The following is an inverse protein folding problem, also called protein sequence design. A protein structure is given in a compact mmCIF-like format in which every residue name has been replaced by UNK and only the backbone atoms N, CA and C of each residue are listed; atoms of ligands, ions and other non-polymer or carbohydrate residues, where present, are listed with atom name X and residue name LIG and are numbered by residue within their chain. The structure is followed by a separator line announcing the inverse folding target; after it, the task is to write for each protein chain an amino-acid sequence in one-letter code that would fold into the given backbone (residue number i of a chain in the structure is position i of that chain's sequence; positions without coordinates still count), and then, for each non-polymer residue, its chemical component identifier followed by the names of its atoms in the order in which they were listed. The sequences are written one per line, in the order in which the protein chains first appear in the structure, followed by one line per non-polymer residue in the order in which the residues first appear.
data_IF_344389143154
#
_entry.id   IF_344389143154
#
_cell.length_a   1.000
_cell.length_b   1.000
_cell.length_c   1.000
_cell.angle_alpha   90.00
_cell.angle_beta   90.00
_cell.angle_gamma   90.00
#
_symmetry.space_group_name_H-M   'P 1'
#
loop_
_entity.id
_entity.type
_entity.pdbx_description
1 polymer ?
#
# COMPACT_ATOMS: atom_id res chain seq x y z
N UNK A 1 -25.17 17.55 10.04
CA UNK A 1 -24.88 16.48 10.09
C UNK A 1 -23.04 15.95 9.77
N UNK A 2 -22.14 15.42 10.21
CA UNK A 2 -21.16 15.39 9.74
C UNK A 2 -21.05 14.54 8.75
N UNK A 3 -20.51 14.01 7.92
CA UNK A 3 -20.23 12.34 6.86
C UNK A 3 -20.44 11.27 7.73
N UNK A 4 -19.18 11.24 9.18
CA UNK A 4 -19.29 10.32 9.58
C UNK A 4 -20.56 10.12 10.78
N UNK A 5 -21.44 11.03 10.70
CA UNK A 5 -22.74 10.82 11.85
C UNK A 5 -23.70 10.35 10.65
N UNK A 6 -23.38 10.26 9.67
CA UNK A 6 -25.31 9.95 8.62
C UNK A 6 -24.14 8.58 8.31
N UNK A 7 -22.67 8.08 7.93
CA UNK A 7 -22.62 6.48 7.87
C UNK A 7 -22.84 5.65 9.26
N UNK A 8 -22.41 6.53 10.69
CA UNK A 8 -22.44 5.87 11.65
C UNK A 8 -24.22 5.34 11.97
N UNK A 9 -24.91 6.40 11.52
CA UNK A 9 -26.39 6.37 11.41
C UNK A 9 -27.21 4.87 10.72
N UNK A 10 -26.35 4.73 9.14
CA UNK A 10 -26.94 4.16 8.66
C UNK A 10 -26.33 2.99 8.67
N UNK A 11 -25.33 2.59 9.44
CA UNK A 11 -24.38 1.18 9.84
C UNK A 11 -25.89 0.43 10.79
N UNK A 12 -26.19 1.30 11.66
CA UNK A 12 -27.17 0.98 12.81
C UNK A 12 -28.55 0.77 12.41
N UNK A 13 -28.90 1.49 11.45
CA UNK A 13 -30.11 0.82 10.69
C UNK A 13 -30.25 -0.47 9.79
N UNK A 14 -29.02 -0.50 9.06
CA UNK A 14 -28.57 -1.41 8.17
C UNK A 14 -28.36 -2.74 9.17
N UNK A 15 -27.61 -3.06 10.50
CA UNK A 15 -27.74 -3.47 11.53
C UNK A 15 -28.97 -4.03 11.98
N UNK A 16 -29.70 -3.37 12.50
CA UNK A 16 -31.25 -3.29 12.79
C UNK A 16 -32.22 -4.00 11.98
N UNK A 17 -32.23 -3.76 10.47
CA UNK A 17 -32.83 -4.19 9.46
C UNK A 17 -32.36 -5.88 9.39
N UNK A 18 -31.36 -6.30 9.22
CA UNK A 18 -30.85 -7.44 8.59
C UNK A 18 -30.12 -8.48 9.68
N UNK A 19 -29.82 -8.29 10.59
CA UNK A 19 -29.59 -9.03 11.92
C UNK A 19 -30.33 -8.98 12.88
N UNK A 20 -30.95 -10.38 13.57
CA UNK A 20 -31.66 -10.65 14.75
C UNK A 20 -30.97 -10.17 15.78
N UNK A 21 -31.61 -10.28 17.00
CA UNK A 21 -31.35 -9.67 18.24
C UNK A 21 -29.74 -10.80 18.66
N UNK A 22 -30.16 -11.94 18.40
CA UNK A 22 -28.82 -13.07 18.56
C UNK A 22 -27.74 -13.61 17.84
N UNK A 23 -27.73 -12.63 16.70
CA UNK A 23 -27.05 -12.78 15.05
C UNK A 23 -26.19 -11.58 15.29
N UNK A 24 -26.88 -10.33 15.83
CA UNK A 24 -26.24 -9.27 16.00
C UNK A 24 -24.54 -9.08 16.39
N UNK A 25 -24.39 -10.12 17.60
CA UNK A 25 -23.01 -9.38 17.98
C UNK A 25 -22.28 -10.39 16.83
N UNK A 26 -22.20 -11.86 16.59
CA UNK A 26 -21.34 -12.01 16.01
C UNK A 26 -21.08 -11.74 14.32
N UNK A 27 -22.07 -11.24 14.03
CA UNK A 27 -22.31 -10.50 12.42
C UNK A 27 -21.84 -9.04 12.68
N UNK A 28 -21.51 -8.63 14.01
CA UNK A 28 -21.00 -7.08 13.92
C UNK A 28 -19.45 -7.77 14.44
N UNK A 29 -18.90 -8.38 15.10
CA UNK A 29 -17.60 -8.99 15.53
C UNK A 29 -16.86 -8.78 13.90
N UNK A 30 -17.63 -10.23 12.96
CA UNK A 30 -16.98 -9.93 11.32
C UNK A 30 -16.42 -8.83 10.90
N UNK A 31 -17.31 -7.40 11.11
CA UNK A 31 -17.25 -6.30 11.13
C UNK A 31 -16.02 -5.39 11.58
N UNK A 32 -15.26 -6.04 12.88
CA UNK A 32 -14.57 -5.15 13.59
C UNK A 32 -15.27 -4.64 14.43
N UNK A 33 -16.62 -4.50 14.57
CA UNK A 33 -17.57 -3.53 15.86
C UNK A 33 -17.86 -4.85 17.05
N UNK A 34 -17.23 -4.52 18.31
CA UNK A 34 -18.26 -5.20 19.59
C UNK A 34 -19.27 -4.36 19.53
N UNK A 35 -20.61 -5.55 19.75
CA UNK A 35 -21.67 -4.96 20.23
C UNK A 35 -21.97 -5.90 21.74
N UNK A 36 -22.19 -5.10 22.47
CA UNK A 36 -22.68 -5.81 24.07
C UNK A 36 -23.64 -6.49 23.78
N UNK A 37 -24.19 -7.83 24.66
CA UNK A 37 -25.29 -8.41 24.85
C UNK A 37 -26.79 -8.05 24.56
N UNK A 38 -27.58 -9.06 24.56
CA UNK A 38 -29.15 -8.32 24.61
C UNK A 38 -29.26 -7.72 26.11
N UNK A 39 -29.64 -6.22 26.01
CA UNK A 39 -30.15 -5.45 27.07
C UNK A 39 -31.43 -5.03 26.89
N UNK A 40 -32.72 -5.61 28.03
CA UNK A 40 -34.27 -5.61 28.32
C UNK A 40 -34.53 -4.33 27.77
N UNK A 41 -35.21 -3.64 27.37
CA UNK A 41 -35.97 -2.38 26.75
C UNK A 41 -34.54 -1.90 25.95
N UNK A 42 -33.52 -2.46 25.85
CA UNK A 42 -32.65 -1.23 24.40
C UNK A 42 -32.80 -1.81 23.22
N UNK A 43 -33.01 -0.85 22.33
CA UNK A 43 -33.47 -1.56 20.97
C UNK A 43 -32.00 -1.97 20.30
N UNK A 44 -32.13 -2.37 19.13
CA UNK A 44 -30.99 -3.11 18.44
C UNK A 44 -30.00 -1.70 17.55
N UNK A 45 -30.86 -1.14 17.39
CA UNK A 45 -30.36 0.39 16.86
C UNK A 45 -29.59 1.24 17.72
N UNK A 46 -29.83 0.93 19.20
CA UNK A 46 -29.07 2.13 20.08
C UNK A 46 -27.94 1.76 21.07
N UNK A 47 -28.20 -0.14 20.70
CA UNK A 47 -27.18 -1.24 20.91
C UNK A 47 -26.09 -1.15 19.85
N UNK A 48 -26.27 -0.79 18.67
CA UNK A 48 -25.32 -0.65 17.60
C UNK A 48 -24.38 0.43 17.57
N UNK A 49 -25.57 2.08 17.76
CA UNK A 49 -25.30 3.32 18.24
C UNK A 49 -24.27 3.70 19.40
N UNK A 50 -24.41 2.88 20.34
CA UNK A 50 -23.94 2.89 21.24
C UNK A 50 -22.51 2.29 21.31
N UNK A 51 -22.48 1.33 20.59
CA UNK A 51 -20.94 0.44 19.66
C UNK A 51 -20.55 1.51 18.38
N UNK A 52 -20.73 2.33 17.99
CA UNK A 52 -20.23 3.21 17.06
C UNK A 52 -19.84 4.35 17.68
N UNK A 53 -19.93 4.52 19.14
CA UNK A 53 -19.63 5.97 19.16
C UNK A 53 -18.46 6.04 19.52
N UNK A 54 -17.78 7.25 19.36
CA UNK A 54 -16.14 7.00 19.00
C UNK A 54 -15.21 6.65 18.57
N UNK A 55 -15.67 5.95 17.23
CA UNK A 55 -15.28 5.23 16.32
C UNK A 55 -15.12 6.29 15.27
N UNK A 56 -13.73 6.06 14.88
CA UNK A 56 -12.96 7.29 13.64
C UNK A 56 -13.58 7.01 12.61
N UNK A 57 -13.35 7.97 11.38
CA UNK A 57 -14.26 8.49 10.19
C UNK A 57 -13.50 6.78 9.61
N UNK A 58 -12.99 6.77 9.87
CA UNK A 58 -11.88 5.12 8.77
C UNK A 58 -12.28 4.31 9.39
N UNK A 59 -12.48 4.04 10.80
CA UNK A 59 -13.04 2.69 11.40
C UNK A 59 -14.59 2.63 11.05
N UNK A 60 -15.33 3.56 11.03
CA UNK A 60 -16.36 3.57 10.57
C UNK A 60 -16.55 3.03 8.81
N UNK A 61 -15.95 3.81 8.08
CA UNK A 61 -15.76 3.71 6.52
C UNK A 61 -15.40 1.45 6.43
N UNK A 62 -14.33 1.07 7.24
CA UNK A 62 -14.01 -0.29 7.50
C UNK A 62 -15.34 -1.01 7.85
N UNK A 63 -15.79 -0.89 8.67
CA UNK A 63 -17.32 -1.61 9.03
C UNK A 63 -18.24 -1.21 8.27
N UNK A 64 -18.49 -0.08 7.54
CA UNK A 64 -19.91 -0.13 6.56
C UNK A 64 -19.56 -0.97 5.41
N UNK A 65 -18.06 -1.18 5.08
CA UNK A 65 -17.24 -1.72 3.64
C UNK A 65 -18.09 -3.07 4.10
N UNK A 66 -17.92 -3.48 5.33
CA UNK A 66 -17.62 -5.35 5.62
C UNK A 66 -18.95 -5.62 5.80
N UNK A 67 -19.58 -4.73 6.67
CA UNK A 67 -21.00 -4.98 6.83
C UNK A 67 -21.83 -5.28 5.66
N UNK A 68 -21.34 -4.27 4.52
CA UNK A 68 -21.82 -3.90 2.95
C UNK A 68 -21.75 -5.18 2.25
N UNK A 69 -20.70 -6.07 2.46
CA UNK A 69 -19.98 -6.64 1.58
C UNK A 69 -20.85 -8.05 2.39
N UNK A 70 -20.66 -8.13 3.75
CA UNK A 70 -21.98 -9.22 4.63
C UNK A 70 -23.31 -9.41 3.94
N UNK A 71 -23.83 -8.38 3.78
CA UNK A 71 -25.20 -8.16 3.83
C UNK A 71 -25.88 -8.15 1.84
N UNK A 72 -24.82 -7.89 1.27
CA UNK A 72 -24.93 -7.74 0.15
C UNK A 72 -25.69 -6.10 -0.73
N UNK A 73 -25.42 -5.26 1.17
CA UNK A 73 -25.77 -4.09 0.75
C UNK A 73 -24.76 -2.99 0.15
N UNK A 74 -25.05 -2.44 -1.22
CA UNK A 74 -24.38 -1.85 -2.22
C UNK A 74 -24.22 -0.60 -1.68
N UNK A 75 -25.08 0.14 -1.12
CA UNK A 75 -25.19 1.14 -0.65
C UNK A 75 -24.59 1.85 0.63
N UNK A 76 -24.24 0.99 1.65
CA UNK A 76 -23.49 1.17 2.73
C UNK A 76 -22.10 0.25 2.32
N UNK A 77 -21.65 -0.87 1.58
CA UNK A 77 -20.23 -0.41 1.00
C UNK A 77 -20.24 0.16 0.43
N UNK A 78 -20.68 0.96 -0.73
CA UNK A 78 -20.45 2.17 -1.36
C UNK A 78 -20.04 3.42 0.01
N UNK A 79 -21.06 3.76 0.70
CA UNK A 79 -20.92 4.69 1.46
C UNK A 79 -19.53 4.62 2.44
N UNK A 80 -19.07 3.60 2.72
CA UNK A 80 -18.04 3.10 3.34
C UNK A 80 -16.63 3.22 2.76
N UNK A 81 -16.81 3.04 1.22
CA UNK A 81 -15.69 3.35 0.54
C UNK A 81 -15.55 4.85 0.40
N UNK A 82 -16.34 5.40 0.27
CA UNK A 82 -16.37 7.30 -0.21
C UNK A 82 -15.38 7.69 1.26
N UNK A 83 -15.95 7.04 2.05
CA UNK A 83 -15.54 7.61 3.31
C UNK A 83 -13.86 6.93 3.26
N UNK A 84 -13.34 5.77 3.40
CA UNK A 84 -12.61 5.43 3.38
C UNK A 84 -10.98 6.20 1.82
N UNK A 85 -11.63 6.24 1.23
CA UNK A 85 -11.17 7.09 -0.36
C UNK A 85 -11.16 8.90 -0.28
N UNK A 86 -11.63 9.32 1.07
CA UNK A 86 -11.36 10.75 1.31
C UNK A 86 -9.97 11.17 1.58
N UNK A 87 -9.83 12.52 0.59
CA UNK A 87 -8.96 13.12 0.92
C UNK A 87 -7.68 12.53 -0.12
N UNK A 88 -8.17 11.09 -0.83
CA UNK A 88 -6.86 10.36 -1.79
C UNK A 88 -7.54 10.89 -3.00
N UNK A 89 -6.07 10.65 -4.55
CA UNK A 89 -6.58 10.94 -5.75
C UNK A 89 -7.32 10.01 -6.40
N UNK A 90 -8.45 10.71 -6.77
CA UNK A 90 -8.92 10.08 -7.25
C UNK A 90 -9.33 10.21 -8.46
N UNK A 91 -9.80 8.42 -9.66
CA UNK A 91 -9.93 8.04 -10.78
C UNK A 91 -10.89 9.13 -11.43
N UNK A 92 -10.61 10.34 -12.30
CA UNK A 92 -11.54 11.36 -13.02
C UNK A 92 -12.84 10.20 -13.56
N UNK A 93 -13.35 10.96 -13.93
CA UNK A 93 -14.70 10.31 -14.99
C UNK A 93 -14.18 9.98 -16.47
N UNK A 94 -13.64 11.45 -16.77
CA UNK A 94 -12.84 11.29 -18.00
C UNK A 94 -12.11 10.08 -18.58
N UNK A 95 -11.20 9.22 -17.70
CA UNK A 95 -10.04 9.01 -16.95
C UNK A 95 -11.02 7.11 -17.20
N UNK A 96 -12.18 7.39 -16.80
CA UNK A 96 -12.71 5.83 -16.23
C UNK A 96 -13.39 5.82 -18.19
N UNK A 97 -13.85 6.90 -18.38
CA UNK A 97 -14.66 7.03 -19.75
C UNK A 97 -13.70 6.36 -20.86
N UNK A 98 -12.24 7.06 -20.85
CA UNK A 98 -11.70 6.22 -21.99
C UNK A 98 -10.91 5.07 -21.43
N UNK A 99 -10.82 4.75 -20.14
CA UNK A 99 -10.49 3.26 -19.78
C UNK A 99 -11.45 2.60 -20.30
N UNK A 100 -12.57 2.52 -20.26
CA UNK A 100 -13.93 1.81 -21.17
C UNK A 100 -13.85 1.39 -22.22
N UNK A 101 -13.77 2.50 -23.19
CA UNK A 101 -13.35 2.58 -24.78
C UNK A 101 -11.98 1.30 -25.01
N UNK A 102 -11.34 1.69 -24.03
CA UNK A 102 -9.96 0.29 -24.37
C UNK A 102 -10.36 -1.03 -24.62
N UNK A 103 -11.62 -1.19 -23.80
CA UNK A 103 -12.31 -2.75 -24.24
C UNK A 103 -13.23 -3.01 -25.45
N UNK A 104 -13.61 -1.86 -25.90
CA UNK A 104 -14.28 -1.88 -26.84
C UNK A 104 -15.83 -2.22 -26.55
N UNK A 105 -16.16 -3.55 -27.42
CA UNK A 105 -17.72 -4.11 -26.89
C UNK A 105 -17.64 -5.06 -26.30
N UNK A 106 -16.36 -5.66 -25.54
CA UNK A 106 -16.09 -6.88 -25.19
C UNK A 106 -14.92 -6.45 -23.51
N UNK A 107 -16.20 -5.89 -22.50
CA UNK A 107 -15.66 -6.05 -21.38
C UNK A 107 -14.80 -7.60 -20.64
N UNK A 108 -15.01 -8.73 -20.90
CA UNK A 108 -14.38 -9.96 -20.26
C UNK A 108 -13.89 -11.05 -20.93
N UNK A 109 -13.91 -10.78 -22.31
CA UNK A 109 -13.41 -12.23 -22.56
C UNK A 109 -14.42 -13.10 -22.69
N UNK A 110 -13.70 -14.08 -22.52
CA UNK A 110 -14.17 -15.66 -22.15
C UNK A 110 -15.57 -15.70 -21.35
N UNK A 111 -15.28 -14.67 -19.78
CA UNK A 111 -15.85 -15.00 -18.76
C UNK A 111 -17.46 -14.35 -19.10
N UNK A 112 -18.31 -14.80 -18.26
CA UNK A 112 -19.15 -14.06 -18.36
C UNK A 112 -19.55 -12.60 -17.74
N UNK A 113 -19.70 -11.83 -18.59
CA UNK A 113 -19.78 -10.23 -18.15
C UNK A 113 -20.85 -10.29 -16.87
N UNK A 114 -22.15 -10.87 -16.99
CA UNK A 114 -23.18 -10.56 -16.14
C UNK A 114 -22.46 -11.04 -14.88
N UNK A 115 -22.21 -12.04 -14.67
CA UNK A 115 -21.86 -12.64 -13.35
C UNK A 115 -20.50 -11.87 -12.61
N UNK A 116 -19.56 -11.15 -14.03
CA UNK A 116 -18.32 -10.12 -13.12
C UNK A 116 -18.76 -9.08 -12.69
N UNK A 117 -20.08 -8.19 -13.12
CA UNK A 117 -20.84 -7.25 -13.14
C UNK A 117 -21.85 -7.23 -11.74
N UNK A 118 -22.45 -8.65 -11.44
CA UNK A 118 -23.17 -8.65 -10.63
C UNK A 118 -22.46 -8.95 -9.37
N UNK A 119 -21.33 -9.31 -8.97
CA UNK A 119 -20.58 -9.38 -7.88
C UNK A 119 -19.98 -7.89 -7.29
N UNK A 120 -20.24 -6.99 -8.63
CA UNK A 120 -19.59 -5.77 -7.93
C UNK A 120 -20.69 -4.73 -7.78
N UNK A 121 -21.71 -5.28 -8.76
CA UNK A 121 -22.98 -4.28 -8.81
C UNK A 121 -24.61 -4.24 -8.60
N UNK A 122 -25.43 -4.14 -7.73
CA UNK A 122 -26.77 -4.53 -7.66
C UNK A 122 -27.35 -4.57 -9.22
N UNK A 123 -27.11 -5.04 -10.11
CA UNK A 123 -27.94 -5.19 -11.70
C UNK A 123 -29.06 -5.72 -11.59
N UNK A 124 -29.23 -6.86 -10.88
CA UNK A 124 -30.30 -7.22 -10.65
C UNK A 124 -31.09 -6.71 -9.76
N UNK A 125 -31.59 -5.61 -9.04
CA UNK A 125 -32.03 -4.71 -8.90
C UNK A 125 -32.54 -3.33 -9.30
N UNK A 126 -31.55 -3.16 -9.75
CA UNK A 126 -31.22 -1.95 -11.08
C UNK A 126 -32.14 -1.88 -12.61
N UNK A 127 -32.91 -0.62 -12.53
CA UNK A 127 -33.86 -0.57 -14.14
C UNK A 127 -34.75 -0.77 -13.70
N UNK A 128 -35.35 -1.79 -12.64
CA UNK A 128 -37.13 -2.54 -12.27
C UNK A 128 -37.57 -1.35 -12.44
N UNK A 129 -37.35 -0.10 -11.44
CA UNK A 129 -38.49 0.71 -11.28
C UNK A 129 -39.13 1.88 -12.48
N UNK A 130 -38.14 1.79 -13.68
CA UNK A 130 -38.27 3.29 -14.31
C UNK A 130 -38.73 2.96 -15.67
N UNK A 131 -39.33 1.88 -16.47
CA UNK A 131 -40.22 1.68 -18.19
C UNK A 131 -40.14 0.15 -18.31
N UNK A 132 -39.96 -0.37 -17.68
CA UNK A 132 -39.94 -2.18 -18.28
C UNK A 132 -40.33 -3.28 -17.71
N UNK A 133 -40.00 -2.84 -16.36
CA UNK A 133 -40.31 -4.06 -15.43
C UNK A 133 -38.89 -5.53 -15.44
N UNK A 134 -37.75 -4.89 -16.52
CA UNK A 134 -36.94 -5.68 -16.36
C UNK A 134 -35.73 -4.94 -15.34
N UNK A 135 -34.81 -6.21 -15.02
CA UNK A 135 -33.50 -6.17 -14.32
C UNK A 135 -32.34 -5.40 -15.73
N UNK A 136 -31.67 -4.72 -15.10
CA UNK A 136 -30.30 -3.93 -15.88
C UNK A 136 -29.34 -5.80 -16.04
N UNK A 137 -29.18 -6.69 -15.29
CA UNK A 137 -28.92 -8.13 -15.39
C UNK A 137 -29.12 -8.50 -16.95
N UNK A 138 -30.28 -8.45 -16.93
CA UNK A 138 -31.19 -9.07 -18.28
C UNK A 138 -30.67 -7.81 -19.76
N UNK A 139 -31.04 -6.85 -19.54
CA UNK A 139 -30.45 -5.58 -20.35
C UNK A 139 -29.02 -6.31 -20.97
N UNK A 140 -28.39 -6.82 -20.13
CA UNK A 140 -26.33 -7.13 -20.36
C UNK A 140 -26.82 -7.93 -20.83
N UNK A 141 -27.48 -9.07 -20.65
CA UNK A 141 -27.20 -10.53 -21.34
C UNK A 141 -28.17 -10.04 -22.71
N UNK A 142 -28.89 -9.62 -23.10
CA UNK A 142 -29.52 -8.98 -24.35
C UNK A 142 -28.70 -8.43 -24.99
N UNK A 143 -27.80 -7.59 -24.73
CA UNK A 143 -27.26 -6.70 -25.19
C UNK A 143 -25.78 -6.64 -25.49
N UNK A 144 -24.95 -7.64 -24.34
CA UNK A 144 -23.67 -7.77 -24.54
C UNK A 144 -23.17 -9.25 -24.94
N UNK A 145 -24.58 -10.08 -24.71
CA UNK A 145 -24.01 -11.48 -25.20
C UNK A 145 -25.02 -12.12 -25.85
N UNK A 146 -26.66 -11.87 -26.21
CA UNK A 146 -27.13 -12.35 -27.08
C UNK A 146 -26.87 -11.89 -28.65
N UNK A 147 -27.10 -10.09 -28.42
CA UNK A 147 -26.98 -9.28 -29.74
C UNK A 147 -25.45 -8.65 -29.52
N UNK A 148 -24.12 -9.39 -29.78
CA UNK A 148 -22.77 -8.72 -29.19
C UNK A 148 -22.78 -7.31 -30.25
N UNK A 149 -22.35 -6.42 -30.12
CA UNK A 149 -21.72 -5.23 -30.01
C UNK A 149 -22.85 -4.36 -30.04
N UNK A 150 -24.08 -4.26 -29.56
CA UNK A 150 -25.28 -3.51 -29.29
C UNK A 150 -24.92 -2.34 -28.62
N UNK A 151 -24.09 -2.99 -26.97
CA UNK A 151 -23.37 -1.90 -26.37
C UNK A 151 -21.89 -2.12 -26.09
N UNK A 152 -21.43 -0.54 -25.84
CA UNK A 152 -19.96 -0.69 -25.90
C UNK A 152 -19.70 -0.81 -24.57
N UNK A 153 -18.65 -1.07 -24.24
CA UNK A 153 -18.21 -1.56 -22.69
C UNK A 153 -18.33 0.31 -22.10
N UNK A 154 -18.03 1.39 -22.89
CA UNK A 154 -18.25 2.41 -22.66
C UNK A 154 -19.75 2.88 -21.99
N UNK A 155 -20.77 2.32 -22.64
CA UNK A 155 -22.07 2.32 -21.92
C UNK A 155 -22.60 1.48 -21.43
N UNK A 156 -22.13 0.47 -21.16
CA UNK A 156 -22.10 -0.56 -19.62
C UNK A 156 -21.53 0.30 -18.44
N UNK A 157 -20.62 0.82 -18.58
CA UNK A 157 -19.84 1.69 -17.39
C UNK A 157 -20.92 2.59 -16.68
N UNK A 158 -21.86 3.33 -17.71
CA UNK A 158 -22.62 4.49 -17.69
C UNK A 158 -23.91 3.47 -16.68
N UNK A 159 -24.43 2.70 -17.16
CA UNK A 159 -25.25 1.76 -16.76
C UNK A 159 -25.08 1.45 -15.84
N UNK A 160 -24.14 0.59 -15.43
CA UNK A 160 -23.93 0.28 -14.14
C UNK A 160 -23.54 1.60 -13.15
N UNK A 161 -23.35 2.69 -13.36
CA UNK A 161 -22.85 3.47 -12.52
C UNK A 161 -21.49 3.43 -12.10
N UNK A 162 -20.56 2.80 -13.19
CA UNK A 162 -19.03 2.44 -12.84
C UNK A 162 -18.15 3.74 -13.55
N UNK A 163 -18.74 4.56 -13.59
CA UNK A 163 -17.87 6.22 -14.27
C UNK A 163 -18.02 6.85 -12.93
N UNK A 164 -19.20 6.87 -11.79
CA UNK A 164 -19.21 7.64 -10.39
C UNK A 164 -18.86 6.90 -9.17
N UNK A 165 -18.62 5.61 -9.35
CA UNK A 165 -18.86 4.53 -7.82
C UNK A 165 -17.91 4.65 -7.47
N UNK A 166 -17.07 4.34 -6.32
CA UNK A 166 -16.24 4.56 -5.25
C UNK A 166 -14.70 4.29 -6.72
N UNK A 167 -13.54 4.85 -6.11
CA UNK A 167 -12.38 3.92 -6.64
C UNK A 167 -11.93 2.79 -6.89
N UNK A 168 -12.36 2.28 -5.62
CA UNK A 168 -11.91 1.15 -5.42
C UNK A 168 -13.24 0.00 -6.33
N UNK A 169 -14.21 -0.02 -6.28
CA UNK A 169 -14.94 -0.85 -7.02
C UNK A 169 -14.30 -0.74 -8.72
N UNK A 170 -14.31 0.68 -8.93
CA UNK A 170 -14.01 0.93 -10.18
C UNK A 170 -12.50 -0.01 -10.23
N UNK A 171 -11.73 -0.35 -9.66
CA UNK A 171 -10.12 -0.53 -9.85
C UNK A 171 -10.75 -2.43 -9.73
N UNK A 172 -11.63 -3.10 -9.16
CA UNK A 172 -12.08 -4.48 -8.61
C UNK A 172 -12.74 -4.73 -9.79
N UNK A 173 -13.80 -3.79 -10.78
CA UNK A 173 -13.96 -3.60 -12.18
C UNK A 173 -13.06 -4.46 -13.17
N UNK A 174 -12.30 -3.43 -13.21
CA UNK A 174 -10.80 -3.66 -14.04
C UNK A 174 -10.22 -4.63 -14.18
N UNK A 175 -9.38 -5.01 -12.59
CA UNK A 175 -8.68 -6.07 -12.40
C UNK A 175 -9.83 -7.44 -12.63
N UNK A 176 -10.69 -7.09 -12.22
CA UNK A 176 -11.92 -8.47 -12.98
C UNK A 176 -11.92 -9.25 -14.16
N UNK A 177 -12.45 -7.48 -15.15
CA UNK A 177 -12.16 -7.77 -16.38
C UNK A 177 -10.81 -7.95 -17.08
N UNK A 178 -9.46 -7.66 -16.22
CA UNK A 178 -8.50 -8.25 -16.71
C UNK A 178 -8.03 -9.38 -16.03
N UNK A 179 -8.81 -10.35 -15.61
CA UNK A 179 -8.13 -12.06 -15.18
C UNK A 179 -8.46 -12.99 -16.03
N UNK A 180 -6.98 -14.12 -15.72
CA UNK A 180 -6.57 -14.81 -16.66
C UNK A 180 -7.47 -16.34 -17.21
N UNK A 181 -8.24 -15.82 -16.70
CA UNK A 181 -9.83 -17.08 -16.84
C UNK A 181 -10.55 -16.18 -18.20
N UNK A 182 -10.44 -15.01 -18.47
CA UNK A 182 -11.24 -14.65 -19.59
C UNK A 182 -10.49 -13.93 -20.33
N UNK A 183 -9.16 -13.04 -20.11
CA UNK A 183 -7.97 -12.42 -20.98
C UNK A 183 -6.55 -13.69 -20.72
N UNK A 184 -5.82 -14.01 -21.78
CA UNK A 184 -4.83 -14.42 -21.63
C UNK A 184 -3.52 -14.46 -22.94
N UNK A 185 -2.43 -14.06 -21.97
CA UNK A 185 -1.47 -13.89 -23.26
C UNK A 185 -1.36 -12.34 -23.67
N UNK A 186 -0.45 -12.36 -25.38
CA UNK A 186 -0.97 -10.94 -25.96
C UNK A 186 -1.46 -10.27 -25.84
N UNK A 187 -2.59 -10.96 -26.01
CA UNK A 187 -4.01 -10.07 -25.61
C UNK A 187 -4.61 -9.15 -24.52
N UNK A 188 -4.08 -9.86 -23.46
CA UNK A 188 -4.30 -9.49 -21.64
C UNK A 188 -2.94 -8.66 -22.15
N UNK A 189 -1.63 -8.46 -22.20
CA UNK A 189 -0.82 -7.83 -21.70
C UNK A 189 -1.33 -6.56 -23.13
N UNK A 190 -1.63 -6.57 -23.80
CA UNK A 190 -1.61 -5.20 -24.87
C UNK A 190 -2.63 -4.15 -24.72
N UNK A 191 -3.67 -4.73 -23.97
CA UNK A 191 -4.84 -3.78 -22.91
C UNK A 191 -4.41 -3.71 -21.63
N UNK A 192 -3.90 -4.10 -21.36
CA UNK A 192 -2.84 -3.46 -19.85
C UNK A 192 -2.34 -2.33 -20.49
N UNK A 193 -1.30 -2.76 -21.51
CA UNK A 193 -0.69 -1.19 -22.06
C UNK A 193 -1.54 -0.04 -21.97
N UNK A 194 -2.17 -0.38 -22.87
CA UNK A 194 -3.47 0.93 -23.71
C UNK A 194 -4.51 1.23 -22.07
N UNK A 195 -4.49 0.38 -21.54
CA UNK A 195 -5.30 0.90 -19.95
C UNK A 195 -4.27 1.83 -18.90
N UNK A 196 -2.85 1.13 -19.25
CA UNK A 196 -1.62 2.36 -18.11
C UNK A 196 -1.82 3.43 -18.70
N UNK A 197 -1.48 3.60 -20.13
CA UNK A 197 -1.88 4.95 -21.05
C UNK A 197 -2.71 5.93 -19.93
N UNK A 198 -3.86 5.51 -20.41
CA UNK A 198 -4.97 6.18 -19.52
C UNK A 198 -5.27 6.21 -18.32
N UNK A 199 -5.06 5.55 -17.63
CA UNK A 199 -4.70 5.11 -15.85
C UNK A 199 -3.36 6.18 -15.14
N UNK A 200 -2.73 6.55 -15.99
CA UNK A 200 -1.62 7.03 -15.27
C UNK A 200 -1.99 8.82 -15.26
N UNK A 201 -2.86 8.85 -16.20
CA UNK A 201 -3.26 10.54 -15.95
C UNK A 201 -3.99 10.91 -14.59
N UNK A 202 -4.33 9.89 -13.92
CA UNK A 202 -4.83 10.16 -12.30
C UNK A 202 -3.98 9.47 -11.71
N UNK A 203 -2.43 9.05 -11.90
CA UNK A 203 -1.70 8.40 -11.25
C UNK A 203 -2.03 7.37 -10.60
N UNK A 204 -1.96 6.85 -11.83
CA UNK A 204 -2.06 4.74 -11.42
C UNK A 204 -1.52 4.42 -12.48
N UNK A 205 -1.58 3.27 -11.99
CA UNK A 205 -1.43 1.25 -12.96
C UNK A 205 -1.54 0.37 -13.06
N UNK A 206 -1.50 -0.53 -13.80
CA UNK A 206 -2.09 -2.09 -13.33
C UNK A 206 -0.50 -2.27 -13.47
N UNK A 207 -0.41 -3.09 -12.37
CA UNK A 207 0.76 -3.96 -12.20
C UNK A 207 0.69 -5.42 -11.89
N UNK A 208 1.22 -6.14 -12.21
CA UNK A 208 1.34 -7.54 -11.79
C UNK A 208 1.48 -7.91 -10.27
N UNK A 209 0.58 -8.54 -9.63
CA UNK A 209 0.58 -8.81 -8.08
C UNK A 209 1.06 -10.04 -7.94
N UNK A 210 0.60 -11.12 -8.84
CA UNK A 210 0.48 -12.68 -8.94
C UNK A 210 0.59 -13.30 -10.16
N UNK A 211 0.70 -14.31 -9.63
CA UNK A 211 0.63 -15.57 -10.85
C UNK A 211 -0.39 -16.06 -10.71
N UNK A 212 -1.06 -16.93 -11.81
CA UNK A 212 -1.74 -17.85 -11.59
C UNK A 212 -1.98 -18.91 -12.34
N UNK A 213 -1.52 -19.84 -12.57
CA UNK A 213 -0.92 -21.32 -13.71
C UNK A 213 -0.08 -20.43 -14.72
N UNK A 214 0.63 -19.77 -14.42
CA UNK A 214 1.96 -19.38 -14.86
C UNK A 214 0.98 -17.39 -16.27
N UNK A 215 0.14 -17.11 -15.56
CA UNK A 215 -0.48 -16.18 -16.08
C UNK A 215 -0.21 -14.81 -15.14
N UNK A 216 0.20 -13.84 -15.59
CA UNK A 216 -0.24 -12.36 -14.54
C UNK A 216 -1.30 -12.11 -13.88
N UNK A 217 -1.60 -12.00 -12.85
CA UNK A 217 -2.95 -11.06 -12.08
C UNK A 217 -2.44 -10.00 -12.16
N UNK A 218 -3.11 -8.66 -12.47
CA UNK A 218 -3.01 -7.28 -12.30
C UNK A 218 -4.01 -6.61 -11.49
N UNK A 219 -3.12 -6.05 -10.83
CA UNK A 219 -3.95 -4.84 -10.09
C UNK A 219 -3.23 -3.82 -10.39
N UNK A 220 -4.89 -2.76 -9.96
CA UNK A 220 -4.51 -0.93 -9.87
C UNK A 220 -4.01 -0.12 -9.13
N UNK A 221 -2.91 0.11 -8.61
CA UNK A 221 -2.01 0.70 -7.72
C UNK A 221 -1.68 1.83 -8.04
N UNK A 222 -1.35 2.68 -7.50
CA UNK A 222 -1.07 4.22 -7.14
C UNK A 222 0.12 4.05 -8.31
N UNK A 223 0.74 5.17 -8.97
CA UNK A 223 1.57 5.11 -9.81
C UNK A 223 2.32 5.38 -8.67
N UNK A 224 3.53 4.92 -7.89
CA UNK A 224 4.42 5.43 -7.53
C UNK A 224 5.63 5.99 -7.87
N UNK A 225 6.43 6.84 -6.75
CA UNK A 225 7.76 7.18 -7.51
C UNK A 225 8.74 5.79 -7.34
N UNK A 226 8.30 5.38 -6.40
CA UNK A 226 9.49 3.68 -6.41
C UNK A 226 9.14 3.01 -7.18
N UNK A 227 9.81 1.93 -7.32
CA UNK A 227 10.04 0.44 -7.87
C UNK A 227 9.01 -0.37 -7.72
N UNK A 228 8.25 -1.07 -8.70
CA UNK A 228 7.54 -1.78 -8.86
C UNK A 228 7.22 -3.18 -7.91
N UNK A 229 6.73 -3.15 -7.18
CA UNK A 229 6.34 -4.43 -6.11
C UNK A 229 6.74 -4.47 -4.94
N UNK A 230 6.29 -5.11 -3.89
CA UNK A 230 6.14 -5.53 -2.67
C UNK A 230 8.11 -6.05 -2.43
N UNK A 231 8.75 -5.66 -1.62
CA UNK A 231 9.92 -6.27 -1.12
C UNK A 231 9.76 -7.36 -0.36
N UNK A 232 10.54 -8.00 -0.83
CA UNK A 232 9.83 -9.65 -0.15
C UNK A 232 10.75 -10.22 0.93
N UNK A 233 12.13 -9.69 0.86
CA UNK A 233 13.12 -9.43 1.60
C UNK A 233 13.75 -8.13 1.73
N UNK A 234 14.44 -7.87 3.01
CA UNK A 234 14.88 -6.58 3.68
C UNK A 234 16.37 -6.77 4.71
N UNK A 235 17.70 -6.70 4.10
CA UNK A 235 18.74 -7.27 4.76
C UNK A 235 19.33 -5.80 4.92
N UNK A 236 19.50 -5.92 6.81
CA UNK A 236 20.00 -4.72 6.86
C UNK A 236 20.71 -4.77 8.52
N UNK A 237 21.33 -3.31 8.62
CA UNK A 237 22.07 -3.68 9.71
C UNK A 237 22.61 -4.49 10.69
N UNK A 238 23.82 -4.54 9.94
CA UNK A 238 24.82 -5.19 9.75
C UNK A 238 25.64 -4.86 10.86
N UNK A 239 26.23 -4.85 12.13
CA UNK A 239 27.61 -4.52 13.02
C UNK A 239 28.45 -5.63 12.91
N UNK A 240 29.08 -6.45 11.98
CA UNK A 240 30.21 -6.82 11.78
C UNK A 240 30.54 -7.06 10.30
N UNK A 241 31.29 -8.26 9.49
CA UNK A 241 31.44 -8.28 8.65
C UNK A 241 30.70 -8.25 7.32
N UNK A 242 30.30 -7.66 6.25
CA UNK A 242 29.12 -7.88 5.02
C UNK A 242 29.03 -8.99 4.70
N UNK A 243 27.42 -8.74 4.64
CA UNK A 243 26.91 -10.51 4.15
C UNK A 243 26.76 -10.73 2.92
N UNK A 244 27.70 -12.03 2.05
CA UNK A 244 27.33 -11.75 1.13
C UNK A 244 25.95 -12.66 0.70
N UNK A 245 25.24 -12.18 -0.48
CA UNK A 245 24.05 -12.55 -0.50
C UNK A 245 24.69 -12.84 -2.11
N UNK A 246 23.11 -13.97 -2.28
CA UNK A 246 23.30 -15.10 -3.38
C UNK A 246 21.25 -15.24 -3.50
N UNK A 247 21.13 -15.87 -4.73
CA UNK A 247 19.96 -16.17 -5.15
C UNK A 247 19.89 -17.84 -4.45
N UNK A 248 19.16 -18.42 -4.13
CA UNK A 248 18.92 -20.07 -4.06
C UNK A 248 18.11 -19.91 -5.15
N UNK A 249 17.36 -19.75 -5.83
CA UNK A 249 16.33 -20.23 -6.88
C UNK A 249 16.13 -18.93 -7.93
N UNK A 250 16.87 -18.64 -8.82
CA UNK A 250 16.81 -18.12 -9.97
C UNK A 250 15.29 -18.06 -10.64
N UNK A 251 14.16 -19.10 -10.39
CA UNK A 251 13.00 -18.90 -10.75
C UNK A 251 11.98 -18.07 -9.74
N UNK A 252 12.32 -18.28 -8.44
CA UNK A 252 11.30 -17.66 -7.35
C UNK A 252 12.11 -16.10 -6.74
N UNK A 253 13.05 -16.32 -7.36
CA UNK A 253 13.95 -15.12 -6.68
C UNK A 253 14.20 -15.00 -5.30
N UNK A 254 14.41 -16.52 -4.83
CA UNK A 254 14.54 -16.15 -3.27
C UNK A 254 16.25 -15.83 -2.86
N UNK A 255 16.18 -15.15 -2.36
CA UNK A 255 17.62 -14.58 -1.56
C UNK A 255 17.88 -15.36 -0.35
N UNK A 256 19.52 -15.60 -0.70
CA UNK A 256 20.13 -16.61 0.56
C UNK A 256 20.98 -16.02 0.77
N UNK A 257 21.32 -15.43 2.30
CA UNK A 257 22.90 -15.28 2.74
C UNK A 257 24.00 -16.30 2.62
N UNK A 258 24.97 -15.83 1.94
CA UNK A 258 25.78 -17.25 1.76
C UNK A 258 26.56 -17.12 2.81
N UNK A 259 26.81 -15.92 3.66
CA UNK A 259 28.23 -16.31 4.55
C UNK A 259 27.77 -14.57 5.35
N UNK A 260 28.36 -14.51 7.03
CA UNK A 260 27.99 -13.36 7.65
C UNK A 260 26.77 -13.65 7.94
N UNK A 261 25.49 -14.06 7.98
CA UNK A 261 24.33 -14.25 8.26
C UNK A 261 24.07 -13.12 9.78
N UNK A 262 24.57 -14.28 10.50
CA UNK A 262 24.56 -13.79 11.95
C UNK A 262 24.65 -11.86 12.52
N UNK A 263 25.83 -11.51 11.27
CA UNK A 263 25.83 -9.87 11.40
C UNK A 263 24.71 -9.09 11.03
N UNK A 264 23.77 -9.14 10.21
CA UNK A 264 22.62 -8.38 10.02
C UNK A 264 21.61 -9.20 10.05
N UNK A 265 20.34 -8.18 10.44
CA UNK A 265 19.04 -8.59 10.35
C UNK A 265 18.48 -9.27 9.22
N UNK A 266 17.32 -9.58 8.75
CA UNK A 266 16.85 -9.78 7.86
C UNK A 266 15.34 -10.11 8.12
N UNK A 267 14.28 -8.91 7.65
CA UNK A 267 13.29 -8.69 7.89
C UNK A 267 12.08 -9.70 6.82
N UNK A 268 12.06 -10.91 7.25
CA UNK A 268 10.92 -11.54 6.57
C UNK A 268 9.17 -11.56 6.36
N UNK A 269 9.12 -10.64 7.36
CA UNK A 269 7.20 -10.39 7.04
C UNK A 269 7.10 -9.31 5.53
N UNK A 270 5.48 -9.75 5.11
CA UNK A 270 5.21 -8.59 4.06
C UNK A 270 5.57 -7.22 4.28
N UNK A 271 5.86 -6.56 3.53
CA UNK A 271 5.87 -5.02 3.18
C UNK A 271 4.49 -4.42 2.90
N UNK A 272 3.00 -3.65 3.79
CA UNK A 272 2.11 -3.40 3.45
C UNK A 272 2.52 -1.83 2.52
N UNK A 273 0.73 -1.54 2.20
CA UNK A 273 0.94 -0.65 1.12
C UNK A 273 1.31 0.94 1.80
N UNK A 274 1.25 0.87 3.26
CA UNK A 274 1.59 1.86 3.89
C UNK A 274 2.96 1.90 4.00
N UNK A 275 3.88 1.45 3.97
CA UNK A 275 5.21 1.38 4.13
C UNK A 275 5.36 0.07 4.91
N UNK A 276 7.47 0.60 5.56
CA UNK A 276 7.34 -0.06 7.00
C UNK A 276 7.34 1.06 8.04
N UNK A 277 6.28 0.22 9.12
CA UNK A 277 6.22 1.58 10.47
C UNK A 277 7.46 0.66 11.42
N UNK A 278 7.77 1.83 12.45
CA UNK A 278 8.39 1.80 13.30
C UNK A 278 7.88 0.53 14.39
N UNK A 279 6.14 0.57 14.32
CA UNK A 279 5.65 -0.44 15.40
C UNK A 279 5.82 -1.49 15.15
N UNK A 280 6.04 -1.75 13.56
CA UNK A 280 5.81 -3.45 12.53
C UNK A 280 7.30 -3.71 13.06
N UNK A 281 8.33 -2.92 12.44
CA UNK A 281 9.58 -3.12 12.28
C UNK A 281 9.79 -3.63 14.64
N UNK A 282 9.50 -3.38 15.49
CA UNK A 282 9.21 -3.69 16.67
C UNK A 282 9.09 -5.13 16.76
N UNK A 283 7.23 -5.24 16.71
CA UNK A 283 6.46 -6.39 16.54
C UNK A 283 7.41 -7.72 15.85
N UNK A 284 7.66 -6.94 15.06
CA UNK A 284 8.77 -8.55 13.97
C UNK A 284 10.21 -8.81 15.38
N UNK A 285 10.81 -7.82 16.09
CA UNK A 285 11.99 -8.38 16.46
C UNK A 285 11.84 -9.32 17.51
N UNK A 286 10.16 -8.54 18.45
CA UNK A 286 9.97 -9.43 19.33
C UNK A 286 9.64 -10.83 18.98
N UNK A 287 9.56 -11.07 18.24
CA UNK A 287 9.34 -12.63 17.49
C UNK A 287 10.86 -13.15 17.29
N UNK A 288 11.95 -12.26 17.59
CA UNK A 288 13.45 -13.04 17.02
C UNK A 288 13.81 -13.72 18.18
N UNK A 289 14.61 -14.74 18.03
CA UNK A 289 15.29 -15.65 18.99
C UNK A 289 16.33 -14.80 19.83
N UNK A 290 15.91 -15.16 21.11
CA UNK A 290 17.24 -14.28 22.41
C UNK A 290 16.93 -12.88 22.56
N UNK A 291 15.97 -12.06 22.03
CA UNK A 291 15.52 -11.04 22.32
C UNK A 291 14.82 -10.95 23.59
N UNK A 292 15.04 -9.62 24.55
CA UNK A 292 14.50 -9.88 25.83
C UNK A 292 12.59 -9.14 25.45
N UNK A 293 12.03 -9.94 26.21
CA UNK A 293 10.20 -8.95 25.45
C UNK A 293 9.68 -8.25 26.14
N UNK A 294 10.52 -7.86 27.07
CA UNK A 294 9.53 -6.88 28.00
C UNK A 294 10.59 -5.16 27.41
N UNK A 295 11.36 -4.57 26.34
CA UNK A 295 11.91 -3.16 25.89
C UNK A 295 11.91 -3.97 24.40
N UNK A 296 11.33 -4.46 23.60
CA UNK A 296 11.71 -4.58 22.51
C UNK A 296 12.11 -3.32 21.32
N UNK A 297 10.81 -2.45 21.54
CA UNK A 297 11.40 -0.97 21.14
C UNK A 297 12.87 -0.53 21.25
N UNK A 298 13.17 -0.45 22.72
CA UNK A 298 14.87 -0.26 22.95
C UNK A 298 15.74 -1.10 23.08
N UNK A 299 15.64 -2.39 23.01
CA UNK A 299 16.45 -3.43 22.49
C UNK A 299 16.90 -3.54 20.67
N UNK A 300 15.94 -3.19 20.13
CA UNK A 300 15.67 -2.50 18.32
C UNK A 300 16.55 -1.92 18.27
N UNK A 301 16.22 -0.26 18.60
CA UNK A 301 16.81 0.75 18.62
C UNK A 301 18.71 0.67 18.71
N UNK A 302 18.51 0.67 20.13
CA UNK A 302 20.13 -0.60 20.30
C UNK A 302 21.02 -0.78 19.23
N UNK A 303 20.54 -2.25 19.14
CA UNK A 303 20.54 -2.81 17.61
C UNK A 303 20.80 -2.43 16.53
N UNK A 304 19.79 -1.35 16.08
CA UNK A 304 20.18 -0.73 14.69
C UNK A 304 21.17 0.49 14.88
N UNK A 305 21.40 0.85 16.06
CA UNK A 305 22.11 2.03 16.15
C UNK A 305 23.74 1.30 16.13
N UNK A 306 24.00 0.35 16.62
CA UNK A 306 24.84 -0.29 16.70
C UNK A 306 25.80 -0.67 15.36
N UNK A 307 24.89 -0.28 14.24
CA UNK A 307 25.24 -0.97 12.88
C UNK A 307 25.36 0.23 12.05
N UNK A 308 25.55 1.48 12.83
CA UNK A 308 25.88 2.74 12.03
C UNK A 308 27.05 3.24 12.18
N UNK A 309 28.07 3.15 10.78
CA UNK A 309 29.54 3.45 10.33
C UNK A 309 29.62 4.82 11.44
N UNK A 310 29.18 5.75 11.01
CA UNK A 310 29.73 6.77 11.74
C UNK A 310 29.15 7.63 12.75
N UNK A 311 29.61 8.79 13.37
CA UNK A 311 28.82 10.18 14.38
C UNK A 311 27.90 10.85 13.59
N UNK A 312 27.93 10.76 12.38
CA UNK A 312 26.91 12.08 11.64
C UNK A 312 25.74 10.82 11.20
N UNK A 313 25.94 9.85 10.71
CA UNK A 313 24.87 9.03 10.97
C UNK A 313 23.71 8.70 11.99
N UNK A 314 24.81 7.89 13.07
CA UNK A 314 24.29 7.84 15.00
C UNK A 314 23.87 9.32 15.47
N UNK A 315 24.24 10.53 14.63
CA UNK A 315 23.33 12.20 15.50
C UNK A 315 22.23 12.10 14.16
N UNK A 316 22.11 11.64 12.92
CA UNK A 316 20.50 12.12 12.38
C UNK A 316 20.01 10.40 12.58
N UNK A 317 20.02 9.69 13.01
CA UNK A 317 19.35 8.68 13.70
C UNK A 317 18.73 8.61 14.91
N UNK A 318 19.56 9.17 16.04
CA UNK A 318 19.50 9.88 17.32
C UNK A 318 18.16 10.78 17.23
N UNK A 319 18.50 11.48 16.66
CA UNK A 319 17.72 12.94 15.93
C UNK A 319 16.33 12.77 15.62
N UNK A 320 16.42 12.00 14.55
CA UNK A 320 14.99 11.67 14.11
C UNK A 320 14.00 10.79 14.80
N UNK A 321 14.42 9.62 15.49
CA UNK A 321 13.76 9.53 17.10
C UNK A 321 13.21 10.17 18.18
N UNK A 322 13.98 11.07 18.41
CA UNK A 322 13.94 12.31 19.43
C UNK A 322 12.71 13.08 18.95
N UNK A 323 12.79 13.62 17.61
CA UNK A 323 11.98 14.40 17.23
C UNK A 323 10.25 13.53 16.99
N UNK A 324 10.58 12.59 16.27
CA UNK A 324 9.44 12.08 15.84
C UNK A 324 8.26 10.68 16.75
N UNK A 325 9.10 10.00 17.23
CA UNK A 325 8.58 9.02 17.88
C UNK A 325 7.63 9.59 19.03
N UNK A 326 7.54 10.54 19.07
CA UNK A 326 5.78 11.28 20.02
C UNK A 326 5.10 11.70 19.23
N UNK A 327 5.76 12.35 18.34
CA UNK A 327 5.05 13.50 17.31
C UNK A 327 4.12 12.09 16.22
N UNK A 328 4.69 11.55 15.72
CA UNK A 328 3.84 10.21 14.99
C UNK A 328 3.63 9.20 15.79
N UNK A 329 3.77 8.73 16.60
CA UNK A 329 3.53 7.72 17.25
C UNK A 329 3.16 6.33 16.53
N UNK A 330 2.30 5.88 16.50
CA UNK A 330 2.21 4.70 15.75
C UNK A 330 2.42 4.77 14.19
N UNK A 331 2.00 5.88 13.83
CA UNK A 331 2.34 6.03 12.45
C UNK A 331 4.00 6.51 11.94
N UNK A 332 4.60 6.19 13.11
CA UNK A 332 6.51 6.86 12.96
C UNK A 332 6.63 5.90 12.38
N UNK A 333 7.11 6.15 10.69
CA UNK A 333 8.12 5.35 9.59
C UNK A 333 9.56 4.75 10.23
N UNK A 334 9.71 3.21 9.84
CA UNK A 334 11.14 2.71 10.61
C UNK A 334 11.76 3.40 9.01
N UNK A 335 12.96 4.34 10.31
CA UNK A 335 14.28 4.54 9.31
C UNK A 335 15.09 3.73 9.97
N UNK A 336 15.60 2.41 8.62
CA UNK A 336 16.28 1.47 8.17
C UNK A 336 17.63 1.52 8.07
N UNK A 337 18.50 1.27 9.11
CA UNK A 337 20.21 1.83 8.77
C UNK A 337 20.79 0.68 7.92
N UNK A 338 21.63 0.77 6.69
CA UNK A 338 22.60 0.04 6.74
C UNK A 338 21.91 -1.39 5.97
N UNK A 339 21.31 -0.74 4.76
CA UNK A 339 20.71 -1.71 3.98
C UNK A 339 21.84 -2.04 2.76
N UNK A 340 21.49 -3.63 2.72
CA UNK A 340 22.27 -3.99 1.61
C UNK A 340 21.76 -4.91 0.79
N UNK A 341 20.39 -5.16 1.23
CA UNK A 341 19.48 -5.36 -0.10
C UNK A 341 18.41 -5.18 0.12
N UNK A 342 17.18 -4.25 -0.67
CA UNK A 342 16.04 -4.35 -0.74
C UNK A 342 15.57 -5.09 -2.14
N UNK A 343 15.26 -6.22 -1.82
CA UNK A 343 14.61 -6.68 -3.17
C UNK A 343 13.70 -6.72 -3.98
N UNK A 344 14.08 -5.77 -4.49
CA UNK A 344 12.69 -5.17 -6.07
C UNK A 344 12.84 -5.34 -7.66
N UNK A 345 11.90 -6.20 -8.22
CA UNK A 345 11.40 -7.02 -9.12
C UNK A 345 11.96 -5.97 -10.15
N UNK A 346 11.87 -4.96 -9.98
CA UNK A 346 12.18 -4.09 -11.08
C UNK A 346 13.74 -3.62 -11.36
N UNK A 347 14.59 -3.33 -10.45
CA UNK A 347 15.75 -3.78 -9.73
C UNK A 347 16.29 -4.64 -10.40
N UNK A 348 16.08 -6.03 -10.40
CA UNK A 348 16.57 -7.34 -10.97
C UNK A 348 16.35 -7.74 -12.60
N UNK A 349 15.42 -7.11 -12.70
CA UNK A 349 15.14 -6.91 -14.73
C UNK A 349 16.79 -5.98 -14.84
N UNK A 350 16.82 -4.79 -14.34
CA UNK A 350 17.68 -3.82 -14.74
C UNK A 350 19.24 -4.62 -14.75
N UNK A 351 19.31 -5.11 -13.99
CA UNK A 351 20.24 -5.92 -13.03
C UNK A 351 21.22 -7.04 -13.78
N UNK A 352 20.07 -8.00 -14.72
CA UNK A 352 20.26 -9.35 -15.61
C UNK A 352 20.99 -8.69 -15.90
N UNK A 353 21.55 -7.78 -16.82
CA UNK A 353 22.39 -6.79 -17.87
C UNK A 353 23.86 -6.69 -17.36
N UNK A 354 23.78 -6.64 -16.07
CA UNK A 354 24.93 -6.51 -15.61
C UNK A 354 25.43 -7.68 -14.52
N UNK A 355 26.77 -8.01 -14.72
CA UNK A 355 27.05 -9.30 -13.99
C UNK A 355 27.76 -8.89 -12.47
N UNK A 356 26.49 -9.00 -11.41
CA UNK A 356 26.65 -9.01 -10.32
C UNK A 356 25.77 -7.49 -9.52
N UNK A 357 25.11 -7.93 -8.48
CA UNK A 357 23.99 -7.18 -8.17
C UNK A 357 25.01 -6.05 -7.40
N UNK A 358 24.41 -4.29 -7.35
CA UNK A 358 25.52 -3.36 -7.21
C UNK A 358 25.80 -3.77 -5.63
N UNK A 359 26.69 -3.69 -5.21
CA UNK A 359 27.38 -3.66 -3.81
C UNK A 359 26.62 -2.35 -2.99
N UNK A 360 25.73 -1.93 -3.70
CA UNK A 360 25.80 -0.55 -2.97
C UNK A 360 24.79 -0.62 -1.39
N UNK A 361 25.14 -0.42 -0.45
CA UNK A 361 25.16 -0.33 0.88
C UNK A 361 24.09 1.34 0.68
N UNK A 362 22.86 0.72 1.17
CA UNK A 362 22.47 2.16 1.42
C UNK A 362 22.69 2.69 3.08
N UNK A 363 23.00 4.07 3.30
CA UNK A 363 22.91 4.32 5.05
C UNK A 363 22.34 4.03 5.43
N UNK A 364 20.33 4.41 5.14
CA UNK A 364 19.46 4.48 5.65
C UNK A 364 18.23 4.17 4.53
N UNK A 365 17.02 3.85 4.68
CA UNK A 365 15.89 3.67 3.86
C UNK A 365 15.02 3.82 4.60
N UNK A 366 13.64 4.14 3.80
CA UNK A 366 12.42 4.58 4.68
C UNK A 366 11.47 3.91 3.57
N UNK A 367 10.59 3.42 3.52
CA UNK A 367 9.41 2.49 3.29
C UNK A 367 7.91 3.23 3.31
N UNK A 368 7.68 3.91 2.36
CA UNK A 368 6.51 4.75 2.77
C UNK A 368 5.17 4.67 2.01
N UNK A 369 4.30 5.32 2.99
CA UNK A 369 2.58 4.95 2.17
C UNK A 369 2.92 4.73 0.75
N UNK A 370 2.01 4.18 -0.20
CA UNK A 370 2.02 4.68 -1.60
C UNK A 370 3.63 3.93 -2.66
N UNK A 371 4.42 2.56 -2.01
CA UNK A 371 5.49 2.57 -2.36
C UNK A 371 6.45 3.83 -2.55
N UNK A 372 6.41 4.76 -2.09
CA UNK A 372 7.30 5.92 -1.59
C UNK A 372 8.89 5.04 -1.28
N UNK A 373 9.81 4.95 -1.91
CA UNK A 373 11.23 4.88 -1.58
C UNK A 373 12.40 5.36 -1.10
N UNK A 374 12.49 5.71 0.04
CA UNK A 374 13.24 7.32 -0.12
C UNK A 374 14.89 6.47 0.53
N UNK A 375 15.67 6.98 -0.04
CA UNK A 375 16.91 6.51 0.52
C UNK A 375 17.97 8.02 0.76
N UNK A 376 18.62 7.69 2.36
CA UNK A 376 19.33 8.95 2.78
C UNK A 376 20.54 8.78 3.06
N UNK A 377 21.26 9.18 1.86
CA UNK A 377 23.09 8.81 2.46
C UNK A 377 23.64 9.97 3.46
N UNK A 378 24.64 9.76 4.15
CA UNK A 378 25.46 10.70 4.90
C UNK A 378 27.13 10.73 4.19
N UNK A 379 27.16 11.37 3.67
CA UNK A 379 28.78 11.67 2.64
C UNK A 379 29.65 12.18 3.77
N UNK A 380 30.81 11.17 4.23
CA UNK A 380 31.98 11.56 4.23
C UNK A 380 32.73 12.25 3.11
N UNK A 381 34.10 12.07 3.62
CA UNK A 381 35.00 12.74 3.12
C UNK A 381 35.82 11.87 1.63
N UNK A 382 35.25 9.84 2.13
CA UNK A 382 35.44 8.99 2.05
C UNK A 382 34.99 8.60 0.86
N UNK A 383 33.72 9.13 0.13
CA UNK A 383 33.14 9.80 -1.10
C UNK A 383 33.02 10.05 -2.30
N UNK A 384 33.92 11.24 -2.25
CA UNK A 384 34.80 11.93 -3.01
C UNK A 384 35.94 12.47 -3.07
N UNK A 385 36.92 11.35 -2.33
CA UNK A 385 38.58 11.37 -1.99
C UNK A 385 38.97 10.03 -2.40
N UNK A 386 39.85 9.95 -3.00
CA UNK A 386 40.74 8.58 -2.83
C UNK A 386 42.44 8.84 -2.40
N UNK A 387 42.41 8.48 -1.06
CA UNK A 387 43.95 8.32 -0.56
C UNK A 387 44.17 9.66 -0.27
N UNK A 388 42.79 10.54 0.72
CA UNK A 388 42.68 12.01 1.01
C UNK A 388 42.91 12.92 0.32
N UNK A 389 42.93 12.58 -1.21
CA UNK A 389 42.92 13.61 -2.35
C UNK A 389 41.20 13.59 -3.20
N UNK A 390 40.98 14.81 -3.45
CA UNK A 390 39.65 14.95 -4.47
C UNK A 390 39.86 13.67 -6.00
N UNK A 391 39.05 12.99 -5.79
CA UNK A 391 38.72 11.91 -7.06
C UNK A 391 37.02 12.01 -8.09
N UNK A 392 37.82 12.65 -9.08
CA UNK A 392 36.92 12.62 -10.23
C UNK A 392 36.03 11.17 -10.47
N UNK A 393 36.97 10.25 -10.53
CA UNK A 393 36.26 8.89 -10.64
C UNK A 393 35.03 8.64 -9.27
N UNK A 394 35.82 8.31 -7.99
CA UNK A 394 34.78 8.41 -7.17
C UNK A 394 33.39 8.99 -7.27
N UNK A 395 33.75 10.74 -7.26
CA UNK A 395 32.51 11.04 -7.59
C UNK A 395 32.04 10.82 -8.36
N UNK A 396 32.13 10.00 -9.93
CA UNK A 396 31.43 10.11 -11.47
C UNK A 396 30.78 8.41 -10.89
N UNK A 397 31.56 7.90 -9.82
CA UNK A 397 30.81 6.25 -9.06
C UNK A 397 29.29 6.67 -8.74
N UNK A 398 29.32 7.87 -7.65
CA UNK A 398 28.36 7.71 -6.54
C UNK A 398 27.71 8.61 -7.68
N UNK A 399 27.74 9.81 -8.08
CA UNK A 399 26.70 9.83 -9.22
C UNK A 399 25.82 9.06 -10.22
N UNK A 400 26.65 8.18 -10.41
CA UNK A 400 26.18 6.95 -11.37
C UNK A 400 25.09 6.01 -10.54
N UNK A 401 25.59 5.53 -9.23
CA UNK A 401 24.64 5.26 -8.97
C UNK A 401 23.47 5.87 -8.19
N UNK A 402 23.53 6.96 -8.06
CA UNK A 402 22.38 7.91 -7.78
C UNK A 402 21.52 7.66 -9.11
N UNK A 403 22.32 7.80 -10.29
CA UNK A 403 21.38 7.47 -11.18
C UNK A 403 20.77 6.39 -11.57
N UNK A 404 21.04 5.18 -11.23
CA UNK A 404 20.54 3.89 -11.38
C UNK A 404 19.12 3.62 -9.86
N UNK A 405 19.77 4.40 -9.10
CA UNK A 405 18.61 4.43 -7.75
C UNK A 405 17.37 5.24 -8.38
N UNK A 406 17.70 6.17 -8.92
CA UNK A 406 16.68 7.08 -9.05
C UNK A 406 15.55 6.63 -9.77
N UNK A 407 16.39 6.04 -11.36
CA UNK A 407 15.58 5.25 -12.71
C UNK A 407 15.21 4.07 -12.35
N UNK A 408 15.30 3.60 -11.02
CA UNK A 408 14.85 2.24 -9.92
C UNK A 408 13.48 2.79 -9.14
N UNK A 409 13.21 3.85 -9.40
CA UNK A 409 12.00 4.31 -8.86
C UNK A 409 12.63 5.05 -7.24
N UNK A 410 13.65 5.14 -6.61
CA UNK A 410 13.95 5.37 -5.43
C UNK A 410 14.18 7.11 -5.45
N UNK A 411 13.58 7.58 -4.60
CA UNK A 411 13.94 9.28 -4.11
C UNK A 411 15.23 9.28 -3.41
N UNK A 412 16.08 9.90 -3.34
CA UNK A 412 18.01 9.83 -2.63
C UNK A 412 18.20 11.53 -2.47
N UNK A 413 18.03 11.59 -1.10
CA UNK A 413 18.55 12.87 -0.41
C UNK A 413 20.26 12.22 0.38
N UNK A 414 21.13 13.21 0.11
CA UNK A 414 22.72 13.29 0.57
C UNK A 414 22.84 14.72 1.54
N UNK A 415 23.16 13.93 2.67
CA UNK A 415 23.71 15.23 4.03
C UNK A 415 25.41 14.89 3.94
N UNK A 416 25.78 16.01 3.62
CA UNK A 416 27.03 15.83 4.15
C UNK A 416 27.55 15.32 5.48
N UNK A 417 28.36 14.95 6.00
CA UNK A 417 28.33 14.91 7.16
C UNK A 417 28.67 15.74 8.24
N UNK A 418 29.38 16.87 7.73
CA UNK A 418 29.75 18.14 8.45
C UNK A 418 28.40 19.01 8.63
N UNK A 419 27.40 18.86 8.21
CA UNK A 419 25.83 19.25 8.29
C UNK A 419 25.64 18.49 9.30
N UNK A 420 25.88 17.07 10.04
CA UNK A 420 24.80 16.75 10.67
C UNK A 420 25.35 16.45 12.11
N UNK A 421 26.56 17.49 12.73
CA UNK A 421 27.43 18.00 13.40
C UNK A 421 27.50 19.40 13.64
N UNK A 422 27.32 19.14 15.19
CA UNK A 422 27.14 20.80 15.89
C UNK A 422 25.23 21.00 16.06
N UNK A 423 24.83 22.42 16.65
CA UNK A 423 24.01 23.08 16.99
C UNK A 423 22.87 22.72 16.32
N UNK A 424 23.40 23.40 14.70
CA UNK A 424 22.51 23.86 13.97
C UNK A 424 22.21 22.25 13.14
N UNK A 425 22.30 21.05 13.54
CA UNK A 425 22.56 19.95 12.65
C UNK A 425 20.67 19.15 13.21
N UNK A 426 20.33 19.57 14.13
CA UNK A 426 19.13 19.18 14.75
C UNK A 426 17.77 19.71 14.42
N UNK A 427 18.03 21.08 13.92
CA UNK A 427 17.21 21.97 13.09
C UNK A 427 17.07 21.45 11.33
N UNK A 428 18.53 21.31 11.04
CA UNK A 428 18.42 20.92 9.72
C UNK A 428 18.09 19.31 9.29
N UNK A 429 17.59 18.75 10.15
CA UNK A 429 17.04 17.20 10.39
C UNK A 429 15.46 17.48 10.63
N UNK A 430 15.10 17.94 11.29
CA UNK A 430 14.12 18.54 11.70
C UNK A 430 12.99 18.94 10.32
N UNK A 431 13.90 20.35 9.72
CA UNK A 431 13.32 21.21 8.74
C UNK A 431 13.25 19.89 7.38
N UNK A 432 14.18 18.53 7.39
CA UNK A 432 14.01 18.22 6.60
C UNK A 432 13.08 17.33 6.32
N UNK A 433 12.67 16.47 7.72
CA UNK A 433 11.91 15.21 7.87
C UNK A 433 10.16 16.09 7.43
N UNK A 434 9.87 17.17 8.06
CA UNK A 434 8.98 17.81 8.22
C UNK A 434 8.27 18.23 6.80
N UNK A 435 9.08 18.12 6.33
CA UNK A 435 9.16 18.81 4.76
C UNK A 435 8.86 17.45 3.91
N UNK A 436 9.29 16.02 4.06
CA UNK A 436 9.38 14.81 3.45
C UNK A 436 8.02 14.37 3.99
N UNK A 437 7.88 14.70 5.25
CA UNK A 437 6.23 13.78 5.91
C UNK A 437 4.79 14.65 4.66
N UNK A 438 5.05 16.65 4.79
CA UNK A 438 4.62 17.09 3.90
C UNK A 438 4.14 16.89 2.76
N UNK A 439 5.38 16.15 2.16
CA UNK A 439 5.50 15.72 0.61
C UNK A 439 4.53 14.26 0.36
N UNK A 440 5.29 13.45 1.47
CA UNK A 440 4.51 12.20 1.50
C UNK A 440 3.80 11.88 1.94
N UNK A 441 2.74 12.74 3.06
CA UNK A 441 1.70 13.46 3.71
C UNK A 441 1.28 11.74 4.59
N UNK A 442 2.58 11.88 5.17
CA UNK A 442 2.95 11.51 7.10
C UNK A 442 2.20 12.07 7.46
N UNK A 443 1.66 11.54 8.29
CA UNK A 443 0.78 12.24 9.80
C UNK A 443 0.96 11.39 10.78
N UNK A 444 0.56 12.29 12.14
CA UNK A 444 0.22 10.97 13.05
C UNK A 444 -1.62 10.72 12.96
N UNK A 445 -1.38 9.39 12.94
CA UNK A 445 -2.53 8.74 13.37
C UNK A 445 -3.02 8.72 14.77
N UNK A 446 -4.44 9.38 15.36
CA UNK A 446 -4.51 9.18 16.15
C UNK A 446 -5.21 7.85 17.27
N UNK A 447 -3.93 7.30 17.27
CA UNK A 447 -4.25 6.41 18.30
C UNK A 447 -3.75 6.45 19.78
N UNK A 448 -5.28 6.10 20.58
CA UNK A 448 -4.89 6.94 21.95
C UNK A 448 -3.84 5.34 22.92
N UNK A 449 -4.36 4.31 22.07
CA UNK A 449 -4.29 3.21 23.24
C UNK A 449 -2.31 2.66 23.06
N UNK A 450 -1.62 3.76 22.36
CA UNK A 450 -0.09 3.74 22.33
C UNK A 450 0.79 4.60 23.28
N UNK A 451 0.07 5.38 24.08
CA UNK A 451 0.79 6.29 25.59
C UNK A 451 0.75 5.91 26.40
N UNK A 452 -0.04 4.63 26.58
CA UNK A 452 0.13 4.02 28.06
C UNK A 452 1.08 2.77 28.12
N UNK A 453 2.37 2.58 27.26
CA UNK A 453 2.83 1.22 26.86
C UNK A 453 4.83 2.01 26.77
N UNK A 454 5.21 3.25 26.90
CA UNK A 454 6.22 3.95 26.91
C UNK A 454 6.89 4.26 28.35
#
# INVERSE_FOLDING_TARGET
MSGASQLSERIAETLKQRATNDQMPSVAIGAGLVIPDYEEGVSKKDRARRALAGKTDRELGEIARQLGEQFGDYALEEAGLAVLEHGTAAITEITRRDAAKCFGDDLCGEQDVVEIVRKLFPIDTMGAELFSGRSLARDIEQHMIRNHGDWSVEFLFDQIGALTCSRDRFNRLIEAALHPLGRRGPGQVALVDELNVVLRRDGRVLNVVAEESGYPIYRVVPMGRGPAGSPKNLIFASNGPKPEIGFSDAVNNDIVILSNASSCLVYDRPIRRDGLLWSELVEWWRGVPGVEPDEPARTLGLRLRASLASDAERGLFDTYFRLYRAKLAGALPALIPQVYLHYDPAVVKLLRHRAGLPRQRMDFLLLLPNNQRVVIEVDGSQHFSRDSKPSLAAYSEMVGADRDLRLAGYEIYRFGSNELVGESAGHLIERFFDRLWALHKVTASYDRNWVMAL
#
